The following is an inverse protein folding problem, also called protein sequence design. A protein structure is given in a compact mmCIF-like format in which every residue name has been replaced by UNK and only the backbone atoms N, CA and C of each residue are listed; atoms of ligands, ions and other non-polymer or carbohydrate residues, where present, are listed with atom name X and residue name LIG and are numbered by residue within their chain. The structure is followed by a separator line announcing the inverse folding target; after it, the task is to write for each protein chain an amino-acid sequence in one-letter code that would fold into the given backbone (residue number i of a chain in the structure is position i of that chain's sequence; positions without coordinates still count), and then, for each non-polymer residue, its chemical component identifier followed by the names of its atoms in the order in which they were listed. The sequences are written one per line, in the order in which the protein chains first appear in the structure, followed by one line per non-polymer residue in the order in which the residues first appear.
data_IF_117487834036
#
_entry.id   IF_117487834036
#
_cell.length_a   1.000
_cell.length_b   1.000
_cell.length_c   1.000
_cell.angle_alpha   90.00
_cell.angle_beta   90.00
_cell.angle_gamma   90.00
#
_symmetry.space_group_name_H-M   'P 1'
#
loop_
_entity.id
_entity.type
_entity.pdbx_description
1 polymer ?
#
# COMPACT_ATOMS: atom_id res chain seq x y z
N UNK A 1 7.61 17.55 2.74
CA UNK A 1 7.21 16.22 1.86
C UNK A 1 6.65 15.80 3.13
N UNK A 2 5.08 14.98 3.06
CA UNK A 2 4.44 13.99 4.17
C UNK A 2 4.26 12.80 3.66
N UNK A 3 4.71 12.06 5.08
CA UNK A 3 4.57 10.69 4.04
C UNK A 3 3.58 9.78 5.05
N UNK A 4 2.36 8.77 4.20
CA UNK A 4 1.58 8.00 4.81
C UNK A 4 2.14 7.17 5.71
N UNK A 5 2.40 7.23 6.87
CA UNK A 5 2.44 5.93 7.82
C UNK A 5 1.87 5.70 8.71
N UNK A 6 0.25 5.72 8.73
CA UNK A 6 -0.68 4.96 9.03
C UNK A 6 -2.10 5.28 8.62
N UNK A 7 -2.74 4.54 8.74
CA UNK A 7 -4.23 4.38 8.20
C UNK A 7 -5.22 3.81 8.84
N UNK A 8 -6.37 3.34 8.95
CA UNK A 8 -7.18 2.60 9.63
C UNK A 8 -8.50 2.81 8.45
N UNK A 9 -8.99 1.75 8.24
CA UNK A 9 -10.62 1.09 7.58
C UNK A 9 -11.56 1.03 8.11
N UNK A 10 -12.77 2.12 8.42
CA UNK A 10 -14.02 1.78 8.71
C UNK A 10 -14.96 2.00 7.60
N UNK A 11 -15.94 0.87 7.73
CA UNK A 11 -16.85 0.43 7.11
C UNK A 11 -17.87 1.71 6.93
N UNK A 12 -18.39 2.24 8.02
CA UNK A 12 -19.39 3.87 7.82
C UNK A 12 -18.79 5.45 7.74
N UNK A 13 -19.29 5.87 7.42
CA UNK A 13 -18.61 7.57 7.64
C UNK A 13 -18.78 7.78 9.41
N UNK A 14 -20.09 7.58 9.93
CA UNK A 14 -20.37 7.70 11.36
C UNK A 14 -18.73 7.03 11.89
N UNK A 15 -18.35 5.76 12.00
CA UNK A 15 -17.45 5.33 12.87
C UNK A 15 -15.88 6.06 12.94
N UNK A 16 -15.62 6.35 11.36
CA UNK A 16 -14.37 6.84 10.72
C UNK A 16 -14.23 8.43 11.55
N UNK A 17 -15.24 9.08 11.43
CA UNK A 17 -15.47 10.47 12.00
C UNK A 17 -15.24 10.48 13.86
N UNK A 18 -15.97 9.35 14.32
CA UNK A 18 -15.80 9.02 15.76
C UNK A 18 -14.44 8.89 16.02
N UNK A 19 -13.66 7.75 15.07
CA UNK A 19 -12.42 6.95 15.46
C UNK A 19 -11.45 8.56 15.45
N UNK A 20 -11.41 9.75 14.06
CA UNK A 20 -10.96 10.52 13.57
C UNK A 20 -10.50 11.86 14.84
N UNK A 21 -11.90 11.44 15.54
CA UNK A 21 -11.88 12.67 16.69
C UNK A 21 -11.58 12.09 18.00
N UNK A 22 -11.60 10.77 18.33
CA UNK A 22 -10.87 10.55 19.05
C UNK A 22 -9.56 10.51 19.47
N UNK A 23 -8.79 9.97 17.91
CA UNK A 23 -7.03 10.30 17.84
C UNK A 23 -6.76 11.73 17.61
N UNK A 24 -7.65 12.65 17.47
CA UNK A 24 -7.05 13.77 17.32
C UNK A 24 -6.89 14.29 18.57
N UNK A 25 -7.68 13.82 20.07
CA UNK A 25 -7.57 14.13 21.09
C UNK A 25 -5.98 13.08 22.12
N UNK A 26 -5.86 12.46 21.15
CA UNK A 26 -4.76 11.48 21.85
C UNK A 26 -3.21 12.55 21.92
N UNK A 27 -2.44 12.18 23.42
CA UNK A 27 -1.20 12.42 23.37
C UNK A 27 -0.22 11.84 22.14
N UNK A 28 0.92 12.44 21.91
CA UNK A 28 1.72 12.27 20.74
C UNK A 28 2.05 10.81 21.13
N UNK A 29 3.06 10.35 22.38
CA UNK A 29 3.35 9.29 22.39
C UNK A 29 2.42 8.32 22.06
N UNK A 30 1.20 8.02 22.29
CA UNK A 30 0.19 7.08 22.04
C UNK A 30 -0.12 7.04 20.74
N UNK A 31 0.19 8.17 19.58
CA UNK A 31 0.00 8.02 18.37
C UNK A 31 1.55 6.90 17.40
N UNK A 32 2.76 7.15 18.38
CA UNK A 32 3.98 6.95 18.02
C UNK A 32 3.47 5.06 18.28
N UNK A 33 3.21 5.28 19.63
CA UNK A 33 3.03 3.70 19.64
C UNK A 33 2.32 2.52 19.26
N UNK A 34 1.62 3.30 18.31
CA UNK A 34 -0.05 2.60 17.43
C UNK A 34 0.81 2.54 16.29
N UNK A 35 1.49 3.92 15.83
CA UNK A 35 2.32 3.05 14.25
C UNK A 35 3.19 2.55 14.48
N UNK A 36 4.32 2.63 15.51
CA UNK A 36 5.46 1.67 15.65
C UNK A 36 4.91 0.40 15.57
N UNK A 37 3.57 0.30 16.44
CA UNK A 37 2.75 -1.27 16.51
C UNK A 37 2.87 -1.67 14.77
N UNK A 38 2.14 -0.77 14.23
CA UNK A 38 1.26 -1.40 12.80
C UNK A 38 2.65 -1.22 11.58
N UNK A 39 3.81 -0.67 11.99
CA UNK A 39 4.21 0.35 10.98
C UNK A 39 5.83 0.61 11.40
N UNK A 40 6.92 -0.82 11.82
CA UNK A 40 8.06 0.01 13.01
C UNK A 40 8.46 0.18 12.21
N UNK A 41 9.04 0.06 10.60
CA UNK A 41 9.87 0.08 9.65
C UNK A 41 9.80 1.88 9.24
N UNK A 42 8.72 2.41 9.33
CA UNK A 42 7.99 3.82 9.36
C UNK A 42 8.06 3.76 7.60
N UNK A 43 7.55 3.00 6.85
CA UNK A 43 7.45 2.73 5.54
C UNK A 43 6.13 3.90 4.72
N UNK A 44 6.54 4.31 3.90
CA UNK A 44 5.44 5.02 3.10
C UNK A 44 4.69 4.24 2.59
N UNK A 45 2.84 4.11 2.87
CA UNK A 45 1.92 3.65 2.84
C UNK A 45 0.83 4.21 1.41
N UNK A 46 1.83 5.18 1.19
CA UNK A 46 1.02 5.97 -0.28
C UNK A 46 1.35 4.99 -1.40
N UNK A 47 3.02 4.49 -1.51
CA UNK A 47 3.46 4.06 -2.46
C UNK A 47 3.05 2.60 -2.63
N UNK A 48 2.80 2.03 -1.78
CA UNK A 48 1.88 0.67 -1.46
C UNK A 48 0.60 1.09 -2.07
N UNK A 49 -0.83 1.64 -1.54
CA UNK A 49 -1.38 1.98 -1.89
C UNK A 49 -1.80 2.34 -3.59
N UNK A 50 -0.94 3.42 -4.28
CA UNK A 50 -0.47 4.12 -5.55
C UNK A 50 -0.04 3.16 -6.43
N UNK A 51 0.84 1.98 -6.20
CA UNK A 51 1.38 0.65 -7.00
C UNK A 51 -0.11 -0.54 -6.82
N UNK A 52 -0.73 -0.12 -5.71
CA UNK A 52 -1.72 -1.73 -5.75
C UNK A 52 -0.94 -2.70 -5.36
N UNK A 53 0.24 -2.62 -4.35
CA UNK A 53 0.98 -3.79 -3.95
C UNK A 53 2.37 -4.03 -5.32
N UNK A 54 2.38 -3.33 -6.10
CA UNK A 54 3.62 -3.36 -6.75
C UNK A 54 4.82 -2.70 -6.13
N UNK A 55 5.61 -3.57 -5.66
CA UNK A 55 6.98 -3.03 -4.07
C UNK A 55 8.00 -3.17 -5.50
N UNK A 56 8.02 -3.80 -6.59
CA UNK A 56 9.11 -4.04 -6.93
C UNK A 56 8.80 -4.28 -8.56
N UNK A 57 9.66 -3.97 -10.07
CA UNK A 57 9.56 -4.32 -11.03
C UNK A 57 9.46 -5.88 -11.29
N UNK A 58 9.89 -6.73 -10.51
CA UNK A 58 9.81 -8.31 -10.45
C UNK A 58 8.60 -9.20 -10.16
N UNK A 59 7.66 -7.72 -9.33
CA UNK A 59 6.06 -8.53 -8.79
C UNK A 59 5.42 -8.22 -10.34
N UNK A 60 5.83 -7.14 -11.03
CA UNK A 60 5.08 -7.30 -12.49
C UNK A 60 4.83 -8.45 -13.38
N UNK A 61 3.92 -8.59 -13.36
CA UNK A 61 3.58 -10.06 -14.88
C UNK A 61 2.56 -9.62 -15.28
N UNK A 62 3.51 -9.43 -16.61
CA UNK A 62 2.70 -8.99 -17.83
C UNK A 62 1.67 -9.49 -18.48
N UNK A 63 0.18 -8.95 -18.66
CA UNK A 63 -0.97 -9.40 -19.02
C UNK A 63 -0.90 -10.89 -20.00
N UNK A 64 0.39 -10.82 -20.64
CA UNK A 64 0.88 -11.38 -21.79
C UNK A 64 1.75 -12.96 -21.46
N UNK A 65 1.54 -13.13 -19.89
CA UNK A 65 2.44 -13.65 -19.55
C UNK A 65 2.25 -15.55 -19.49
N UNK A 66 0.98 -15.33 -19.95
CA UNK A 66 0.18 -16.92 -19.47
C UNK A 66 0.33 -17.67 -21.23
N UNK A 67 0.70 -16.49 -22.09
CA UNK A 67 0.66 -17.13 -23.60
C UNK A 67 1.76 -17.52 -24.06
N UNK A 68 2.95 -18.89 -23.26
CA UNK A 68 3.40 -19.80 -23.44
C UNK A 68 3.05 -21.01 -24.23
N UNK A 69 2.92 -20.81 -25.67
CA UNK A 69 2.60 -21.23 -26.52
C UNK A 69 2.32 -21.00 -28.12
N UNK A 70 3.60 -19.82 -28.50
CA UNK A 70 3.29 -19.58 -30.16
C UNK A 70 4.93 -19.50 -30.29
N UNK A 71 5.70 -21.02 -30.22
CA UNK A 71 6.74 -21.35 -31.31
C UNK A 71 6.45 -21.00 -32.67
N UNK A 72 7.26 -19.95 -33.01
CA UNK A 72 7.84 -20.15 -34.55
C UNK A 72 8.67 -18.50 -35.06
N UNK A 73 10.07 -18.36 -34.43
CA UNK A 73 10.72 -17.60 -35.53
C UNK A 73 10.51 -18.44 -37.11
N UNK A 74 10.57 -17.69 -37.69
CA UNK A 74 12.15 -17.87 -38.68
C UNK A 74 12.46 -16.57 -39.14
N UNK A 75 13.72 -15.63 -38.61
CA UNK A 75 14.48 -16.29 -39.74
C UNK A 75 14.53 -14.87 -40.86
N UNK A 76 15.88 -14.55 -40.65
CA UNK A 76 16.32 -13.16 -41.44
C UNK A 76 15.92 -13.45 -43.10
N UNK A 77 15.21 -12.18 -43.72
CA UNK A 77 15.39 -11.46 -44.33
C UNK A 77 15.31 -9.99 -45.04
#
# INVERSE_FOLDING_TARGET
MDLLVWFEVHETREAAFRRERQIKKWNRDWKLRMIEKENPNWLDLYDDFRLGGLKDAKDWVPAFAGMSGMSETPNDQ
#
